data_IF_253747347716
#
_entry.id   IF_253747347716
#
_cell.length_a   1.000
_cell.length_b   1.000
_cell.length_c   1.000
_cell.angle_alpha   90.00
_cell.angle_beta   90.00
_cell.angle_gamma   90.00
#
_symmetry.space_group_name_H-M   'P 1'
#
loop_
_entity.id
_entity.type
_entity.pdbx_description
1 polymer ?
#
# COMPACT_ATOMS: atom_id res chain seq x y z
N UNK A 1 -6.20 -15.71 -3.58
CA UNK A 1 -6.17 -14.99 -2.63
C UNK A 1 -5.56 -15.81 -1.78
N UNK A 2 -4.58 -15.63 -1.40
CA UNK A 2 -4.40 -17.17 -0.19
C UNK A 2 -4.55 -16.59 1.20
N UNK A 3 -5.82 -16.38 1.04
CA UNK A 3 -6.67 -16.18 2.84
C UNK A 3 -5.86 -17.36 3.79
N UNK A 4 -4.94 -17.49 4.45
CA UNK A 4 -4.94 -18.36 5.44
C UNK A 4 -5.65 -18.26 6.47
N UNK A 5 -6.54 -19.08 6.85
CA UNK A 5 -7.49 -18.88 7.79
C UNK A 5 -7.07 -18.29 9.56
N UNK A 6 -6.17 -18.32 10.11
CA UNK A 6 -5.22 -17.88 10.75
C UNK A 6 -4.73 -16.58 11.25
N UNK A 7 -4.84 -15.47 9.87
CA UNK A 7 -4.14 -14.28 10.18
C UNK A 7 -5.35 -13.12 10.07
N UNK A 8 -6.41 -12.68 10.47
CA UNK A 8 -7.40 -11.80 10.27
C UNK A 8 -7.01 -11.03 11.46
N UNK A 9 -6.57 -11.73 12.63
CA UNK A 9 -6.43 -11.16 14.28
C UNK A 9 -4.81 -9.96 13.54
N UNK A 10 -3.95 -10.86 12.71
CA UNK A 10 -3.26 -10.11 12.71
C UNK A 10 -2.74 -8.88 11.39
N UNK A 11 -3.90 -9.09 10.60
CA UNK A 11 -4.29 -8.32 9.46
C UNK A 11 -4.75 -6.53 10.00
N UNK A 12 -5.93 -7.35 11.19
CA UNK A 12 -6.56 -6.03 11.71
C UNK A 12 -5.74 -5.32 12.59
N UNK A 13 -4.72 -5.85 13.37
CA UNK A 13 -3.39 -5.32 13.71
C UNK A 13 -2.56 -4.81 13.36
N UNK A 14 -2.40 -5.08 12.04
CA UNK A 14 -1.57 -3.91 11.15
C UNK A 14 -2.22 -3.17 10.48
N UNK A 15 -3.47 -2.92 9.85
CA UNK A 15 -4.62 -1.80 9.54
C UNK A 15 -4.67 -0.93 10.82
N UNK A 16 -4.92 -1.26 11.92
CA UNK A 16 -4.88 -0.18 13.34
C UNK A 16 -3.16 0.40 13.41
N UNK A 17 -1.76 -0.11 13.32
CA UNK A 17 -1.07 0.09 13.44
C UNK A 17 -0.80 1.40 11.89
N UNK A 18 -0.93 0.92 10.76
CA UNK A 18 -0.96 1.78 9.64
C UNK A 18 -1.59 3.25 9.81
N UNK A 19 -3.05 2.99 10.40
CA UNK A 19 -3.74 4.20 10.42
C UNK A 19 -2.96 5.26 11.57
N UNK A 20 -2.90 4.61 12.79
CA UNK A 20 -2.19 5.01 13.78
C UNK A 20 -0.96 5.43 13.60
N UNK A 21 0.12 5.13 12.77
CA UNK A 21 1.17 5.32 12.75
C UNK A 21 1.63 6.57 11.59
N UNK A 22 0.48 7.07 11.13
CA UNK A 22 0.65 7.96 9.89
C UNK A 22 -0.59 9.26 10.67
N UNK A 23 -1.15 8.69 11.67
CA UNK A 23 -2.28 10.12 12.09
C UNK A 23 -3.53 9.68 10.88
N UNK A 24 -3.36 8.65 9.84
CA UNK A 24 -4.21 8.74 8.92
C UNK A 24 -5.89 8.68 9.26
N UNK A 25 -7.08 9.38 8.97
CA UNK A 25 -8.54 9.21 9.19
C UNK A 25 -8.75 7.71 8.89
N UNK A 26 -9.34 7.04 9.98
CA UNK A 26 -10.09 5.57 10.38
C UNK A 26 -10.69 5.72 8.97
N UNK A 27 -11.60 6.24 8.17
CA UNK A 27 -12.53 6.16 6.84
C UNK A 27 -11.36 5.32 5.73
N UNK A 28 -10.19 5.72 5.97
CA UNK A 28 -9.37 4.98 5.05
C UNK A 28 -8.62 3.29 5.39
N UNK A 29 -9.90 2.78 6.23
CA UNK A 29 -8.80 1.56 6.57
C UNK A 29 -9.45 0.46 5.71
N UNK A 30 -10.18 0.85 4.54
CA UNK A 30 -10.41 -0.44 3.41
C UNK A 30 -8.90 -0.72 2.55
N UNK A 31 -8.51 1.08 2.36
CA UNK A 31 -7.05 1.26 1.97
C UNK A 31 -6.02 0.55 2.65
N UNK A 32 -5.91 0.98 3.91
CA UNK A 32 -5.19 0.57 4.89
C UNK A 32 -5.06 -1.01 4.92
N UNK A 33 -6.27 -2.00 4.82
CA UNK A 33 -6.45 -3.49 5.04
C UNK A 33 -5.78 -3.74 3.36
N UNK A 34 -6.15 -3.45 2.19
CA UNK A 34 -5.65 -3.55 1.20
C UNK A 34 -4.32 -3.76 0.80
N UNK A 35 -3.47 -2.24 1.44
CA UNK A 35 -1.89 -2.50 1.25
C UNK A 35 -1.63 -3.03 2.91
N UNK A 36 -2.00 -3.64 3.88
CA UNK A 36 -1.78 -4.45 4.73
C UNK A 36 -1.33 -6.00 4.39
N UNK A 37 -2.53 -6.28 3.40
CA UNK A 37 -2.60 -7.70 2.85
C UNK A 37 -2.00 -7.88 1.29
N UNK A 38 -1.41 -7.37 0.54
CA UNK A 38 -0.34 -6.52 -0.67
C UNK A 38 1.08 -6.91 0.32
N UNK A 39 1.49 -5.77 1.47
CA UNK A 39 2.59 -6.51 2.07
C UNK A 39 3.10 -7.85 2.78
N UNK A 40 1.69 -8.15 3.39
CA UNK A 40 2.20 -9.75 3.81
C UNK A 40 1.85 -10.99 2.42
N UNK A 41 1.35 -10.64 1.35
CA UNK A 41 1.74 -11.36 0.66
C UNK A 41 3.00 -11.52 -0.48
N UNK A 42 4.11 -10.13 0.39
CA UNK A 42 5.39 -10.36 -0.22
C UNK A 42 6.15 -10.25 0.64
N UNK A 43 5.76 -10.71 2.09
CA UNK A 43 6.82 -10.39 3.15
C UNK A 43 6.60 -12.29 3.62
N UNK A 44 8.03 -12.76 3.75
CA UNK A 44 8.26 -14.21 4.28
C UNK A 44 7.73 -14.33 5.41
N UNK A 45 7.31 -15.25 5.45
CA UNK A 45 6.29 -15.89 6.57
C UNK A 45 6.92 -17.74 7.03
N UNK A 46 7.13 -18.10 8.44
CA UNK A 46 7.37 -18.92 8.94
C UNK A 46 6.80 -20.50 8.11
N UNK A 47 5.30 -20.05 7.79
CA UNK A 47 4.90 -20.96 7.01
C UNK A 47 5.08 -21.45 5.51
N UNK A 48 6.08 -20.41 4.98
CA UNK A 48 6.79 -20.90 3.58
C UNK A 48 8.12 -20.17 3.71
N UNK A 49 8.80 -21.49 4.15
CA UNK A 49 10.46 -21.41 4.39
C UNK A 49 10.65 -20.29 2.81
N UNK A 50 11.69 -19.43 3.41
CA UNK A 50 12.45 -18.51 2.30
C UNK A 50 11.55 -18.05 1.15
N UNK A 51 10.51 -18.30 0.81
CA UNK A 51 9.99 -17.41 -0.05
C UNK A 51 8.63 -16.89 0.65
N UNK A 52 8.49 -15.67 -0.47
CA UNK A 52 7.14 -14.80 0.09
C UNK A 52 5.56 -15.79 -0.45
N UNK A 53 4.45 -15.71 0.24
CA UNK A 53 3.13 -16.35 -0.13
C UNK A 53 2.63 -15.99 -1.75
N UNK A 54 3.24 -14.91 -1.99
CA UNK A 54 2.80 -14.49 -3.56
C UNK A 54 3.82 -15.19 -4.46
N UNK A 55 5.12 -15.50 -4.33
CA UNK A 55 6.03 -16.05 -5.08
C UNK A 55 5.95 -17.57 -5.06
N UNK A 56 5.56 -17.85 -3.41
CA UNK A 56 4.99 -19.31 -4.24
C UNK A 56 3.90 -20.05 -4.36
N UNK A 57 2.84 -18.91 -5.15
CA UNK A 57 2.13 -18.80 -5.66
C UNK A 57 2.04 -18.73 -6.95
N UNK A 58 2.89 -17.54 -7.79
CA UNK A 58 3.12 -17.40 -9.04
C UNK A 58 4.74 -17.68 -9.68
N UNK A 59 5.39 -18.56 -8.83
CA UNK A 59 6.69 -19.17 -9.06
C UNK A 59 7.74 -17.63 -9.73
N UNK A 60 7.51 -16.71 -9.31
CA UNK A 60 8.28 -15.64 -9.19
C UNK A 60 8.52 -14.66 -8.46
N UNK A 61 9.57 -14.15 -8.02
CA UNK A 61 10.08 -13.36 -6.70
C UNK A 61 9.21 -11.97 -7.44
N UNK A 62 8.50 -11.30 -6.56
CA UNK A 62 7.84 -9.72 -6.72
C UNK A 62 8.98 -9.16 -6.21
N UNK A 63 8.88 -7.93 -7.08
CA UNK A 63 9.56 -6.87 -6.45
C UNK A 63 9.18 -6.13 -5.54
N UNK A 64 9.26 -5.59 -4.70
CA UNK A 64 9.44 -4.61 -3.53
C UNK A 64 10.22 -3.03 -3.87
N UNK A 65 10.26 -2.44 -4.71
CA UNK A 65 11.01 -1.38 -4.68
C UNK A 65 9.92 -0.46 -5.11
N UNK A 66 8.72 -0.85 -4.93
CA UNK A 66 7.47 0.42 -5.21
C UNK A 66 7.19 0.63 -3.69
N UNK A 67 7.72 0.38 -3.59
CA UNK A 67 6.79 -0.26 -1.47
C UNK A 67 7.10 1.00 -1.46
N UNK A 68 5.98 1.57 -0.60
CA UNK A 68 6.27 3.22 0.19
C UNK A 68 5.37 2.85 1.84
N UNK A 69 5.27 3.88 2.54
CA UNK A 69 5.31 3.67 3.73
C UNK A 69 3.73 4.34 3.85
N UNK A 70 2.79 3.05 4.22
CA UNK A 70 1.32 3.98 4.14
C UNK A 70 1.16 5.55 4.54
N UNK A 71 0.26 6.19 4.43
CA UNK A 71 0.23 7.14 5.00
C UNK A 71 1.62 8.34 4.88
N UNK A 72 2.56 8.28 4.52
CA UNK A 72 3.77 8.83 4.04
C UNK A 72 3.04 10.34 3.09
N UNK A 73 3.42 11.33 3.25
CA UNK A 73 3.00 12.59 2.44
C UNK A 73 3.69 12.56 1.01
N UNK A 74 3.12 12.35 0.28
CA UNK A 74 3.24 12.65 -1.69
C UNK A 74 2.68 13.85 -1.67
N UNK A 75 2.85 14.08 -3.37
CA UNK A 75 3.10 15.29 -4.04
C UNK A 75 2.12 14.72 -5.60
N UNK A 76 1.09 14.90 -5.79
CA UNK A 76 0.84 14.50 -7.08
C UNK A 76 0.34 15.52 -7.84
N UNK A 77 0.89 15.57 -9.34
CA UNK A 77 1.29 16.19 -9.59
C UNK A 77 0.16 17.18 -11.22
N UNK A 78 0.31 18.26 -10.64
CA UNK A 78 -0.61 19.03 -11.35
C UNK A 78 -0.97 19.24 -12.88
N UNK A 79 -1.86 18.52 -13.73
CA UNK A 79 -1.08 18.90 -15.26
C UNK A 79 -1.42 20.35 -16.15
N UNK A 80 -0.61 20.68 -16.58
CA UNK A 80 -0.90 21.84 -17.70
C UNK A 80 -1.96 22.54 -17.37
N UNK A 81 -3.05 22.25 -18.18
CA UNK A 81 -4.17 22.90 -18.30
C UNK A 81 -5.07 22.82 -17.21
N UNK A 82 -4.54 22.77 -16.03
CA UNK A 82 -5.42 23.01 -14.78
C UNK A 82 -4.57 23.90 -14.07
N UNK A 83 -3.64 24.82 -14.80
CA UNK A 83 -2.92 25.69 -13.81
C UNK A 83 -2.25 26.50 -14.36
N UNK A 84 -2.19 27.94 -14.23
CA UNK A 84 -1.99 29.02 -14.47
C UNK A 84 -0.29 29.74 -14.47
N UNK A 85 -0.13 30.73 -14.58
CA UNK A 85 1.32 30.88 -15.08
C UNK A 85 2.10 31.35 -13.22
N UNK A 86 2.86 30.67 -12.44
CA UNK A 86 3.26 30.38 -11.42
C UNK A 86 2.30 29.82 -10.26
N UNK A 87 1.18 28.82 -10.65
CA UNK A 87 0.54 28.41 -9.64
C UNK A 87 1.13 27.23 -9.56
N UNK A 88 0.77 26.59 -8.37
CA UNK A 88 1.48 25.38 -7.79
C UNK A 88 1.56 23.99 -8.69
N UNK A 89 2.87 23.78 -8.82
CA UNK A 89 2.87 21.82 -9.83
C UNK A 89 2.45 20.85 -9.53
N UNK A 90 1.89 20.71 -7.77
CA UNK A 90 2.14 19.47 -7.30
C UNK A 90 0.75 19.95 -5.71
N UNK A 91 -0.11 18.66 -5.40
CA UNK A 91 -1.11 19.10 -5.03
C UNK A 91 -0.34 17.87 -3.48
N UNK A 92 -0.09 18.25 -2.28
CA UNK A 92 0.15 17.60 -0.73
C UNK A 92 -0.51 16.69 -1.10
N UNK A 93 -0.56 15.21 -0.71
CA UNK A 93 -1.58 14.26 -0.68
C UNK A 93 -0.80 13.59 0.75
N UNK A 94 -1.43 12.07 0.51
CA UNK A 94 -1.47 11.02 1.51
C UNK A 94 -1.40 10.02 0.62
N UNK A 95 0.02 8.64 0.92
CA UNK A 95 0.14 7.77 0.43
C UNK A 95 -1.17 6.62 0.90
N UNK A 96 -1.91 6.31 -0.03
CA UNK A 96 -3.10 5.17 0.32
C UNK A 96 -2.92 3.88 -0.15
N UNK A 97 -1.73 3.39 -0.85
CA UNK A 97 -1.17 2.47 -1.77
C UNK A 97 -1.09 2.47 -3.28
N UNK A 98 -1.15 1.32 -4.23
CA UNK A 98 -1.91 1.60 -5.16
C UNK A 98 -3.10 1.21 -6.19
N UNK A 99 -2.98 2.02 -7.24
CA UNK A 99 -3.99 2.24 -8.55
C UNK A 99 -4.52 0.64 -8.60
N UNK A 100 -5.87 0.56 -8.90
CA UNK A 100 -6.01 -0.77 -9.25
C UNK A 100 -6.04 -0.76 -10.77
N UNK A 101 -6.41 0.96 -11.47
CA UNK A 101 -6.40 0.94 -12.97
C UNK A 101 -5.18 1.16 -13.69
N UNK A 102 -3.98 1.56 -12.96
CA UNK A 102 -2.72 1.97 -13.62
C UNK A 102 -1.44 1.45 -12.86
N UNK A 103 -0.22 1.57 -12.95
CA UNK A 103 1.08 1.48 -12.63
C UNK A 103 0.93 2.96 -11.43
N UNK A 104 -0.04 3.61 -11.17
CA UNK A 104 0.78 4.91 -10.40
C UNK A 104 0.12 4.55 -8.65
N UNK A 105 0.68 5.79 -7.74
CA UNK A 105 -0.21 5.35 -6.63
C UNK A 105 -0.91 6.38 -6.21
N UNK A 106 -1.81 5.41 -5.45
CA UNK A 106 -3.35 6.17 -4.85
C UNK A 106 -2.78 6.84 -3.52
#
# INVERSE_FOLDING_TARGET
MVFQRGKIGTLVNMVRSMLAGRNVPTVFWPEALKWATYVMNRSPTLSVKDITPEEAWIEIKPSVHHFRVFGCIAFAHIPDSQRSKLDNKSVKCVHLGLSEESKAYK
#
